data_IF_683258200778
#
_entry.id   IF_683258200778
#
_cell.length_a   1.000
_cell.length_b   1.000
_cell.length_c   1.000
_cell.angle_alpha   90.00
_cell.angle_beta   90.00
_cell.angle_gamma   90.00
#
_symmetry.space_group_name_H-M   'P 1'
#
loop_
_entity.id
_entity.type
_entity.pdbx_description
1 polymer ?
#
# COMPACT_ATOMS: atom_id res chain seq x y z
N UNK A 1 -8.88 11.56 37.09
CA UNK A 1 -9.91 12.10 36.77
C UNK A 1 -10.41 11.74 35.72
N UNK A 2 -11.52 11.54 35.84
CA UNK A 2 -12.31 10.54 34.57
C UNK A 2 -12.82 11.60 33.37
N UNK A 3 -12.35 11.87 32.26
CA UNK A 3 -12.56 12.37 30.84
C UNK A 3 -11.88 11.89 29.65
N UNK A 4 -12.29 11.24 28.92
CA UNK A 4 -12.02 10.96 27.73
C UNK A 4 -13.01 9.66 27.46
N UNK A 5 -14.34 10.75 26.98
CA UNK A 5 -15.50 10.32 26.70
C UNK A 5 -15.53 10.97 25.11
N UNK A 6 -15.62 9.99 23.87
CA UNK A 6 -17.05 9.98 23.68
C UNK A 6 -16.92 11.15 22.25
N UNK A 7 -16.15 10.67 21.08
CA UNK A 7 -17.13 11.48 20.12
C UNK A 7 -16.75 10.13 18.82
N UNK A 8 -17.76 10.06 18.57
CA UNK A 8 -18.62 9.07 17.06
C UNK A 8 -19.09 10.18 16.70
N UNK A 9 -19.45 10.67 15.20
CA UNK A 9 -20.24 11.35 14.88
C UNK A 9 -21.54 12.05 15.20
N UNK A 10 -21.55 12.95 14.48
CA UNK A 10 -22.89 14.45 14.31
C UNK A 10 -22.16 15.02 13.37
N UNK A 11 -22.96 14.41 11.84
CA UNK A 11 -22.96 15.70 11.05
C UNK A 11 -24.59 16.95 11.54
N UNK A 12 -24.48 18.08 11.60
CA UNK A 12 -26.30 18.81 12.31
C UNK A 12 -25.53 20.58 11.52
N UNK A 13 -26.30 20.19 10.58
CA UNK A 13 -26.42 22.05 10.26
C UNK A 13 -27.37 22.21 11.18
N UNK A 14 -26.88 23.90 11.96
CA UNK A 14 -27.94 24.70 12.18
C UNK A 14 -27.37 26.27 11.84
N UNK A 15 -28.16 26.71 10.97
CA UNK A 15 -28.40 27.90 11.56
C UNK A 15 -29.28 29.00 12.74
N UNK A 16 -29.02 29.37 13.58
CA UNK A 16 -29.75 30.71 13.69
C UNK A 16 -28.85 31.46 14.47
N UNK A 17 -29.04 33.21 13.92
CA UNK A 17 -29.16 34.30 15.07
C UNK A 17 -27.93 34.95 15.73
N UNK A 18 -27.59 36.19 15.33
CA UNK A 18 -26.64 37.17 16.19
C UNK A 18 -27.26 37.60 17.13
N UNK A 19 -26.90 37.60 18.09
CA UNK A 19 -26.85 38.51 19.08
C UNK A 19 -25.99 38.85 20.17
N UNK A 20 -25.79 40.21 19.32
CA UNK A 20 -24.06 41.36 19.68
C UNK A 20 -24.22 41.26 21.26
N UNK A 21 -23.24 40.72 22.01
CA UNK A 21 -23.01 41.08 23.09
C UNK A 21 -21.09 41.39 23.09
N UNK A 22 -20.78 42.72 23.02
CA UNK A 22 -19.92 43.18 23.21
C UNK A 22 -19.31 43.42 25.02
N UNK A 23 -18.38 42.47 25.02
CA UNK A 23 -17.05 42.99 26.04
C UNK A 23 -16.45 44.06 26.54
N UNK A 24 -16.02 44.73 27.18
CA UNK A 24 -15.02 46.07 27.36
C UNK A 24 -13.78 45.75 26.55
N UNK A 25 -13.26 46.85 26.46
CA UNK A 25 -11.58 46.69 25.60
C UNK A 25 -10.70 47.10 26.93
N UNK A 26 -9.40 45.84 26.82
CA UNK A 26 -8.23 46.42 26.87
C UNK A 26 -7.10 45.32 27.65
N UNK A 27 -7.08 44.46 26.50
CA UNK A 27 -5.83 43.53 26.74
C UNK A 27 -4.97 43.69 25.28
N UNK A 28 -3.80 44.02 25.26
CA UNK A 28 -3.29 44.52 23.80
C UNK A 28 -2.95 43.42 23.27
N UNK A 29 -3.73 43.04 22.39
CA UNK A 29 -3.69 41.90 21.36
C UNK A 29 -2.13 41.84 20.62
N UNK A 30 -1.67 40.60 20.94
CA UNK A 30 -0.37 40.29 20.78
C UNK A 30 -0.99 40.13 19.10
N UNK A 31 0.51 40.56 18.18
CA UNK A 31 0.35 40.50 16.81
C UNK A 31 -0.55 38.95 16.29
N UNK A 32 -1.11 38.79 15.21
CA UNK A 32 -1.90 37.65 15.18
C UNK A 32 -0.46 36.11 15.02
N UNK A 33 0.69 36.70 14.28
CA UNK A 33 1.59 35.35 14.29
C UNK A 33 2.43 35.21 16.02
N UNK A 34 1.92 35.72 16.76
CA UNK A 34 2.74 35.66 18.25
C UNK A 34 1.36 34.65 19.23
N UNK A 35 0.20 34.98 18.56
CA UNK A 35 -0.93 34.17 19.36
C UNK A 35 -1.09 33.10 18.65
N UNK A 36 -0.82 32.57 17.33
CA UNK A 36 -0.92 31.08 16.61
C UNK A 36 0.94 30.40 17.29
N UNK A 37 1.95 30.94 17.83
CA UNK A 37 3.03 30.58 18.41
C UNK A 37 2.70 30.12 19.70
N UNK A 38 2.13 30.78 20.28
CA UNK A 38 1.54 30.64 21.60
C UNK A 38 0.39 29.17 21.50
N UNK A 39 -0.13 29.15 20.93
CA UNK A 39 -1.34 27.95 20.22
C UNK A 39 -0.53 26.63 20.21
N UNK A 40 0.31 26.71 19.61
CA UNK A 40 1.79 25.91 18.98
C UNK A 40 1.88 25.41 20.17
N UNK A 41 3.28 26.23 20.96
CA UNK A 41 3.56 26.07 22.00
C UNK A 41 2.75 25.11 23.37
N UNK A 42 1.69 25.68 23.51
CA UNK A 42 0.72 25.04 24.10
C UNK A 42 0.09 23.58 23.90
N UNK A 43 0.07 23.44 22.50
CA UNK A 43 -0.86 22.06 22.29
C UNK A 43 0.77 21.15 22.45
N UNK A 44 1.50 21.47 21.52
CA UNK A 44 3.30 20.32 21.71
C UNK A 44 3.19 20.20 23.04
N UNK A 45 3.54 21.42 24.01
CA UNK A 45 3.71 21.25 25.70
C UNK A 45 2.85 19.73 26.39
N UNK A 46 1.18 20.32 25.47
CA UNK A 46 0.30 19.47 26.37
C UNK A 46 0.36 17.67 25.44
N UNK A 47 0.01 17.88 24.30
CA UNK A 47 -0.31 16.37 23.53
C UNK A 47 1.19 16.37 22.75
N UNK A 48 2.23 16.58 22.52
CA UNK A 48 3.06 16.00 22.43
C UNK A 48 3.67 14.74 22.73
N UNK A 49 4.00 13.25 21.99
CA UNK A 49 4.19 12.08 22.44
C UNK A 49 5.73 12.08 23.40
N UNK A 50 6.46 13.00 22.90
CA UNK A 50 7.85 12.80 24.07
C UNK A 50 7.81 14.11 24.71
N UNK A 51 9.21 13.70 25.68
CA UNK A 51 8.76 15.45 26.57
C UNK A 51 10.10 16.29 26.03
N UNK A 52 9.30 17.74 25.36
CA UNK A 52 10.05 18.86 25.05
C UNK A 52 10.68 19.66 25.76
N UNK A 53 11.64 19.50 24.96
CA UNK A 53 12.96 20.81 25.67
C UNK A 53 12.70 22.45 26.15
N UNK A 54 12.81 23.10 26.88
CA UNK A 54 12.67 24.55 26.46
C UNK A 54 13.11 25.34 25.27
N UNK A 55 13.98 24.40 24.88
CA UNK A 55 14.56 25.20 24.03
C UNK A 55 14.09 25.26 22.65
N UNK A 56 13.42 23.86 22.42
CA UNK A 56 11.86 23.40 20.95
C UNK A 56 11.10 25.07 21.68
N UNK A 57 10.82 25.07 22.65
CA UNK A 57 9.31 26.06 23.03
C UNK A 57 10.26 27.47 22.70
N UNK A 58 10.94 27.86 22.98
CA UNK A 58 12.05 28.80 22.61
C UNK A 58 11.55 28.99 20.86
N UNK A 59 12.01 29.17 20.35
CA UNK A 59 11.65 28.79 18.64
C UNK A 59 10.56 29.95 18.28
N UNK A 60 11.50 30.48 17.24
CA UNK A 60 10.67 32.00 16.67
C UNK A 60 9.59 31.56 16.21
N UNK A 61 9.26 30.60 15.54
CA UNK A 61 8.07 30.02 14.39
C UNK A 61 7.60 29.04 14.87
N UNK A 62 5.93 28.36 14.28
CA UNK A 62 5.33 27.53 14.93
C UNK A 62 6.62 26.17 13.52
N UNK A 63 6.56 26.61 12.73
CA UNK A 63 7.41 25.77 11.98
C UNK A 63 8.60 25.42 12.54
N UNK A 64 9.65 25.63 12.69
CA UNK A 64 11.05 25.59 13.67
C UNK A 64 10.82 24.94 15.11
N UNK A 65 9.60 24.78 15.75
CA UNK A 65 9.38 24.06 16.97
C UNK A 65 8.58 22.61 16.38
N UNK A 66 8.09 22.60 15.24
CA UNK A 66 7.77 20.94 14.70
C UNK A 66 9.11 20.46 14.14
N UNK A 67 9.52 21.24 13.47
CA UNK A 67 11.42 20.53 12.93
C UNK A 67 11.59 20.04 13.98
N UNK A 68 11.97 19.79 15.18
CA UNK A 68 12.77 20.17 16.02
C UNK A 68 12.09 18.52 17.05
N UNK A 69 11.06 18.37 16.29
CA UNK A 69 10.17 17.83 17.48
C UNK A 69 10.77 16.35 16.86
N UNK A 70 9.88 16.20 15.43
CA UNK A 70 10.38 14.73 14.70
C UNK A 70 10.09 15.05 13.15
N UNK A 71 10.47 14.36 12.28
CA UNK A 71 9.90 14.34 10.90
C UNK A 71 8.76 14.33 10.60
N UNK A 72 7.37 14.09 11.41
CA UNK A 72 6.29 13.83 11.34
C UNK A 72 5.09 14.64 11.44
N UNK A 73 5.87 15.28 12.33
CA UNK A 73 4.97 17.06 12.80
C UNK A 73 5.44 17.75 12.18
N UNK A 74 4.12 18.77 11.53
CA UNK A 74 4.09 20.02 10.25
C UNK A 74 2.95 20.74 11.11
N UNK A 75 3.36 21.88 10.71
CA UNK A 75 2.48 23.19 10.69
C UNK A 75 2.66 23.75 9.09
N UNK A 76 1.32 23.57 8.84
CA UNK A 76 0.91 23.40 7.07
C UNK A 76 -0.52 25.38 7.70
N UNK A 77 -0.44 26.19 6.45
CA UNK A 77 -1.07 26.98 6.33
C UNK A 77 -2.15 26.48 5.69
N UNK A 78 -3.16 27.21 5.73
CA UNK A 78 -4.49 26.57 5.04
C UNK A 78 -4.82 25.70 3.90
N UNK A 79 -3.83 26.31 2.52
CA UNK A 79 -3.78 26.00 1.41
C UNK A 79 -2.40 24.87 1.37
N UNK A 80 -1.84 24.50 2.08
CA UNK A 80 -0.67 23.63 2.70
C UNK A 80 -2.05 22.62 3.08
N UNK A 81 -2.71 22.44 3.98
CA UNK A 81 -3.50 21.53 4.04
C UNK A 81 -4.70 20.99 3.38
N UNK A 82 -5.19 22.27 2.68
CA UNK A 82 -6.12 21.63 1.66
C UNK A 82 -5.52 20.77 0.27
N UNK A 83 -4.34 21.04 0.22
CA UNK A 83 -3.90 19.99 -0.78
C UNK A 83 -2.86 18.49 0.00
N UNK A 84 -2.49 18.94 1.17
CA UNK A 84 -2.55 17.07 1.89
C UNK A 84 -3.46 16.96 2.11
N UNK A 85 -5.01 17.28 2.48
CA UNK A 85 -6.23 16.35 2.09
C UNK A 85 -6.76 15.82 0.86
N UNK A 86 -6.37 16.46 -0.21
CA UNK A 86 -6.41 16.09 -1.79
C UNK A 86 -5.86 14.71 -2.15
N UNK A 87 -4.22 15.31 -1.31
CA UNK A 87 -3.65 14.19 -1.81
C UNK A 87 -3.66 12.98 -1.06
N UNK A 88 -4.09 12.95 0.28
CA UNK A 88 -4.25 11.53 0.94
C UNK A 88 -5.83 10.65 0.02
N UNK A 89 -6.77 11.68 0.19
CA UNK A 89 -8.02 11.05 -0.85
C UNK A 89 -8.48 11.26 -2.44
N UNK A 90 -6.73 10.95 -2.85
CA UNK A 90 -6.73 10.62 -4.13
C UNK A 90 -6.94 11.71 -5.23
N UNK A 91 -7.29 13.27 -4.60
CA UNK A 91 -8.32 14.18 -5.27
C UNK A 91 -6.99 15.15 -6.19
N UNK A 92 -5.80 14.90 -6.63
CA UNK A 92 -4.93 15.89 -6.52
C UNK A 92 -5.14 15.90 -8.55
N UNK A 93 -4.74 17.84 -8.25
CA UNK A 93 -3.99 17.72 -9.38
C UNK A 93 -2.71 17.71 -9.87
N UNK A 94 -1.53 17.64 -10.70
CA UNK A 94 -0.15 17.30 -10.02
C UNK A 94 0.60 16.90 -10.88
N UNK A 95 1.56 15.92 -10.61
CA UNK A 95 2.69 14.87 -11.55
C UNK A 95 2.73 13.88 -11.63
N UNK A 96 1.81 13.24 -10.00
CA UNK A 96 1.05 11.64 -10.37
C UNK A 96 2.49 11.05 -9.81
N UNK A 97 2.72 11.79 -8.70
CA UNK A 97 3.73 11.01 -7.24
C UNK A 97 2.85 10.48 -6.21
N UNK A 98 3.36 8.90 -5.19
CA UNK A 98 3.33 9.12 -3.86
C UNK A 98 4.91 9.53 -3.53
N UNK A 99 4.61 10.37 -2.49
CA UNK A 99 5.70 10.99 -1.58
C UNK A 99 5.42 10.54 0.06
N UNK A 100 7.13 10.18 0.58
CA UNK A 100 7.20 10.61 2.06
C UNK A 100 8.07 11.02 2.16
N UNK A 101 8.59 11.26 3.85
CA UNK A 101 9.11 12.24 4.34
C UNK A 101 10.20 11.08 5.38
N UNK A 102 11.44 10.84 4.99
CA UNK A 102 12.29 10.71 6.20
C UNK A 102 13.37 11.53 6.17
N UNK A 103 14.41 10.78 6.78
CA UNK A 103 15.71 11.33 7.69
C UNK A 103 16.78 12.42 6.25
N UNK A 104 16.68 11.50 4.91
CA UNK A 104 17.53 12.08 4.06
C UNK A 104 16.36 13.07 3.49
N UNK A 105 14.82 13.45 3.52
CA UNK A 105 14.13 14.56 2.52
C UNK A 105 12.79 13.85 2.24
N UNK A 106 12.64 14.13 1.61
CA UNK A 106 11.44 13.65 0.70
C UNK A 106 11.34 13.28 -0.04
N UNK A 107 11.31 11.99 -0.49
CA UNK A 107 11.46 10.72 -1.45
C UNK A 107 9.78 10.66 -2.24
N UNK A 108 10.50 9.99 -3.45
CA UNK A 108 9.30 9.51 -4.52
C UNK A 108 9.23 8.11 -4.03
N UNK A 109 8.08 7.52 -3.45
CA UNK A 109 7.49 6.22 -2.92
C UNK A 109 7.31 5.31 -4.62
N UNK A 110 6.37 5.99 -5.18
CA UNK A 110 5.65 5.53 -6.26
C UNK A 110 5.63 6.19 -7.52
N UNK A 111 5.66 6.22 -8.84
CA UNK A 111 5.21 7.14 -10.00
C UNK A 111 3.74 6.34 -10.25
N UNK A 112 2.67 7.31 -11.20
CA UNK A 112 1.47 6.49 -11.72
C UNK A 112 2.47 5.84 -13.22
N UNK A 113 1.48 4.68 -13.09
CA UNK A 113 2.58 4.19 -14.44
C UNK A 113 1.62 5.20 -15.52
N UNK A 114 2.71 5.67 -16.81
CA UNK A 114 2.42 6.31 -17.74
C UNK A 114 1.81 7.95 -17.34
N UNK A 115 2.12 7.91 -16.33
CA UNK A 115 1.82 9.47 -15.64
C UNK A 115 2.42 10.28 -15.82
N UNK A 116 2.35 11.88 -15.77
CA UNK A 116 3.36 12.99 -15.75
C UNK A 116 4.71 12.65 -15.34
N UNK A 117 5.13 12.34 -14.52
CA UNK A 117 6.31 12.19 -13.76
C UNK A 117 6.73 10.71 -14.27
N UNK A 118 6.34 9.92 -14.71
CA UNK A 118 6.62 8.81 -15.41
C UNK A 118 7.14 9.14 -16.36
N UNK A 119 6.08 9.90 -17.37
CA UNK A 119 7.12 10.17 -18.74
C UNK A 119 7.90 11.11 -18.81
N UNK A 120 8.27 12.06 -17.70
CA UNK A 120 9.38 13.00 -17.55
C UNK A 120 10.91 12.01 -16.95
N UNK A 121 10.43 10.60 -16.18
CA UNK A 121 11.56 9.78 -16.02
C UNK A 121 11.70 9.83 -14.57
N UNK A 122 11.26 10.60 -13.48
CA UNK A 122 11.42 10.77 -12.11
C UNK A 122 10.99 8.96 -11.87
N UNK A 123 11.79 8.67 -11.05
CA UNK A 123 11.47 6.91 -10.78
C UNK A 123 11.29 6.66 -9.20
N UNK A 124 10.96 5.53 -8.52
CA UNK A 124 10.90 5.57 -7.24
C UNK A 124 12.23 5.49 -6.57
N UNK A 125 12.14 6.15 -5.48
CA UNK A 125 13.68 6.56 -4.54
C UNK A 125 14.20 8.02 -4.84
N UNK A 126 13.71 8.60 -6.09
CA UNK A 126 14.10 9.81 -6.57
C UNK A 126 13.84 10.44 -5.16
N UNK A 127 14.82 11.69 -4.49
CA UNK A 127 14.68 12.71 -3.44
C UNK A 127 14.99 13.71 -4.14
N UNK A 128 13.35 14.63 -3.57
CA UNK A 128 13.43 15.76 -3.83
C UNK A 128 14.66 16.98 -3.36
N UNK A 129 15.04 17.87 -4.31
CA UNK A 129 15.87 18.66 -3.69
C UNK A 129 15.95 20.21 -4.43
N UNK A 130 14.64 20.04 -4.99
CA UNK A 130 14.16 21.41 -5.54
C UNK A 130 12.88 21.34 -6.09
N UNK A 131 11.75 22.58 -6.31
CA UNK A 131 10.53 22.65 -6.88
C UNK A 131 10.67 24.41 -7.60
N UNK A 132 10.31 24.34 -8.95
CA UNK A 132 10.29 25.53 -9.28
C UNK A 132 12.24 26.10 -8.83
N UNK A 133 13.08 25.55 -8.79
CA UNK A 133 14.28 26.36 -8.58
C UNK A 133 14.04 26.65 -7.14
N UNK A 134 13.43 26.72 -5.93
CA UNK A 134 13.26 26.60 -4.58
C UNK A 134 13.86 25.27 -3.89
N UNK A 135 14.93 25.25 -3.17
CA UNK A 135 15.54 24.48 -2.33
C UNK A 135 14.40 23.47 -1.20
N UNK A 136 14.05 22.67 -1.43
CA UNK A 136 13.35 22.11 -0.63
C UNK A 136 13.80 20.63 0.54
N UNK A 137 15.30 20.31 0.53
CA UNK A 137 15.64 19.38 1.25
C UNK A 137 15.70 19.36 2.70
N UNK A 138 14.85 20.91 3.30
CA UNK A 138 14.89 20.71 4.79
C UNK A 138 13.59 21.27 4.93
N UNK A 139 12.48 21.12 4.02
CA UNK A 139 10.72 21.02 3.95
C UNK A 139 10.23 19.88 4.12
N UNK A 140 9.14 19.86 4.80
CA UNK A 140 8.16 18.68 5.40
C UNK A 140 7.37 18.52 3.96
N UNK A 141 7.15 17.25 4.08
CA UNK A 141 5.78 15.98 2.96
C UNK A 141 5.29 17.54 2.13
N UNK A 142 4.37 18.25 3.17
CA UNK A 142 3.27 18.89 3.21
C UNK A 142 3.61 20.29 2.04
N UNK A 143 4.59 20.87 2.46
CA UNK A 143 5.48 22.15 1.86
C UNK A 143 5.56 21.62 0.62
N UNK A 144 6.79 20.69 0.31
CA UNK A 144 6.82 20.05 -1.07
C UNK A 144 5.50 19.28 -2.01
N UNK A 145 4.47 18.85 -1.65
CA UNK A 145 3.34 18.80 -1.88
C UNK A 145 2.68 20.01 -2.19
N UNK A 146 2.37 20.92 -1.94
CA UNK A 146 1.77 22.24 -2.45
C UNK A 146 2.70 23.13 -3.22
N UNK A 147 3.52 22.71 -2.98
CA UNK A 147 4.62 23.59 -4.34
C UNK A 147 4.52 22.45 -5.89
N UNK A 148 4.29 21.24 -5.25
CA UNK A 148 3.97 20.31 -6.63
C UNK A 148 2.65 20.70 -7.26
N UNK A 149 2.11 21.18 -6.47
CA UNK A 149 0.22 21.02 -6.86
C UNK A 149 -0.17 22.54 -7.68
N UNK A 150 -0.42 22.50 -8.17
CA UNK A 150 -1.22 23.64 -9.04
C UNK A 150 -2.15 23.35 -10.06
N UNK A 151 -2.69 24.45 -11.13
CA UNK A 151 -3.78 23.97 -11.96
C UNK A 151 -3.46 23.43 -12.95
N UNK A 152 -4.79 22.60 -13.32
CA UNK A 152 -3.92 22.06 -14.74
C UNK A 152 -3.94 22.44 -15.85
N UNK A 153 -2.97 22.13 -16.52
CA UNK A 153 -2.32 22.28 -17.60
C UNK A 153 -0.97 23.19 -18.06
N UNK A 154 -0.48 23.72 -16.24
CA UNK A 154 0.44 24.48 -15.84
C UNK A 154 1.80 23.25 -15.91
N UNK A 155 2.77 23.60 -15.62
CA UNK A 155 3.79 23.15 -15.06
C UNK A 155 4.73 23.54 -14.48
N UNK A 156 5.22 22.19 -13.87
CA UNK A 156 6.00 22.87 -12.53
C UNK A 156 7.77 21.77 -13.19
N UNK A 157 8.92 22.73 -12.60
CA UNK A 157 9.88 22.03 -12.19
C UNK A 157 10.50 21.21 -11.16
N UNK A 158 10.98 19.99 -11.34
CA UNK A 158 11.11 19.73 -10.19
C UNK A 158 12.61 18.75 -10.38
N UNK A 159 13.74 19.33 -9.68
CA UNK A 159 14.74 18.59 -9.50
C UNK A 159 15.17 17.78 -8.40
N UNK A 160 15.90 16.32 -8.47
CA UNK A 160 15.91 15.00 -7.95
C UNK A 160 17.05 14.94 -7.94
N UNK A 161 17.90 13.95 -6.97
CA UNK A 161 19.01 13.43 -6.66
C UNK A 161 18.56 11.82 -6.55
N UNK A 162 18.92 11.08 -7.39
CA UNK A 162 18.76 9.68 -8.01
C UNK A 162 19.70 9.00 -7.12
N UNK A 163 19.48 7.99 -6.16
CA UNK A 163 20.62 7.45 -5.42
C UNK A 163 21.12 6.60 -5.97
N UNK A 164 20.26 5.97 -6.83
CA UNK A 164 21.23 4.71 -7.99
C UNK A 164 21.91 4.75 -9.12
N UNK A 165 21.90 6.05 -9.52
CA UNK A 165 22.75 7.10 -10.32
C UNK A 165 24.06 8.21 -10.13
N UNK A 166 23.69 8.12 -8.74
CA UNK A 166 24.52 9.58 -8.17
C UNK A 166 24.53 10.47 -8.61
N UNK A 167 23.31 10.76 -9.40
CA UNK A 167 22.71 12.21 -10.41
C UNK A 167 21.41 12.57 -9.85
N UNK A 168 22.20 14.07 -10.24
CA UNK A 168 20.76 15.27 -9.96
C UNK A 168 20.23 15.35 -11.40
N UNK A 169 18.60 15.26 -11.41
CA UNK A 169 18.25 14.91 -12.85
C UNK A 169 17.11 16.37 -12.50
N UNK A 170 16.62 17.49 -13.08
CA UNK A 170 15.65 17.96 -13.36
C UNK A 170 15.01 18.22 -14.28
N UNK A 171 13.86 17.87 -14.82
CA UNK A 171 12.69 17.80 -15.21
C UNK A 171 11.76 18.93 -15.45
N UNK A 172 11.26 19.18 -16.35
CA UNK A 172 9.60 19.91 -16.08
C UNK A 172 8.37 19.18 -16.82
N UNK A 173 7.51 19.17 -15.66
CA UNK A 173 6.54 18.07 -15.99
C UNK A 173 5.22 18.96 -15.96
N UNK A 174 4.38 18.57 -16.90
CA UNK A 174 3.43 19.30 -17.05
C UNK A 174 2.29 18.42 -15.69
N UNK A 175 1.45 19.62 -15.11
CA UNK A 175 0.49 19.32 -14.28
C UNK A 175 -0.97 18.80 -14.96
N UNK A 176 -1.52 17.80 -14.44
CA UNK A 176 -2.43 16.85 -14.82
C UNK A 176 -3.36 16.17 -13.71
N UNK A 177 -4.87 16.58 -14.14
CA UNK A 177 -5.81 16.13 -13.06
C UNK A 177 -5.27 14.46 -13.06
N UNK A 178 -4.90 14.05 -11.87
CA UNK A 178 -4.69 12.55 -11.50
C UNK A 178 -5.34 11.77 -11.41
N UNK A 179 -6.48 11.09 -12.07
CA UNK A 179 -7.08 10.03 -12.16
C UNK A 179 -6.27 8.67 -11.43
N UNK A 180 -5.83 8.24 -10.19
CA UNK A 180 -5.74 7.37 -9.60
C UNK A 180 -6.50 6.91 -9.29
N UNK A 181 -7.10 5.26 -9.46
CA UNK A 181 -8.11 4.24 -8.80
C UNK A 181 -7.11 3.96 -7.64
N UNK A 182 -8.10 4.83 -6.21
CA UNK A 182 -7.56 3.78 -4.79
C UNK A 182 -7.35 2.67 -4.71
N UNK A 183 -8.55 2.50 -5.25
CA UNK A 183 -8.50 0.67 -5.05
C UNK A 183 -8.38 -0.42 -6.54
N UNK A 184 -7.93 -0.71 -6.66
CA UNK A 184 -7.87 -1.50 -7.94
C UNK A 184 -8.51 -3.17 -7.69
N UNK A 185 -8.87 -3.87 -8.68
CA UNK A 185 -9.40 -5.52 -7.93
C UNK A 185 -9.39 -5.96 -9.71
N UNK A 186 -8.77 -7.15 -9.47
CA UNK A 186 -8.96 -8.38 -10.34
C UNK A 186 -9.10 -9.43 -10.22
N UNK A 187 -9.55 -10.66 -10.84
CA UNK A 187 -9.37 -12.11 -10.88
C UNK A 187 -8.36 -12.70 -11.51
N UNK A 188 -7.21 -13.26 -10.50
CA UNK A 188 -6.29 -14.03 -11.07
C UNK A 188 -6.19 -15.31 -11.76
N UNK A 189 -5.49 -15.95 -12.63
CA UNK A 189 -5.20 -17.60 -12.95
C UNK A 189 -5.77 -18.71 -11.27
N UNK A 190 -6.03 -19.70 -11.64
CA UNK A 190 -7.18 -20.06 -10.62
C UNK A 190 -7.06 -19.92 -9.65
N UNK A 191 -8.45 -18.57 -10.55
CA UNK A 191 -9.55 -18.32 -8.70
C UNK A 191 -9.26 -17.56 -8.06
N UNK A 192 -8.39 -16.82 -8.35
CA UNK A 192 -7.73 -16.00 -7.23
C UNK A 192 -8.32 -14.40 -7.02
N UNK A 193 -8.65 -14.14 -6.27
CA UNK A 193 -8.95 -12.34 -6.13
C UNK A 193 -7.68 -11.41 -5.73
N UNK A 194 -7.73 -10.44 -6.08
CA UNK A 194 -6.25 -9.64 -5.74
C UNK A 194 -6.80 -8.45 -5.74
N UNK A 195 -6.64 -7.43 -4.68
CA UNK A 195 -6.86 -6.26 -4.43
C UNK A 195 -5.73 -5.22 -3.97
N UNK A 196 -5.82 -4.09 -5.14
CA UNK A 196 -4.59 -3.57 -4.36
C UNK A 196 -5.02 -1.78 -4.11
N UNK A 197 -4.70 -1.38 -2.23
CA UNK A 197 -5.07 -0.24 -1.78
C UNK A 197 -3.75 0.60 -2.09
N UNK A 198 -4.10 2.36 -2.44
CA UNK A 198 -2.79 3.03 -2.47
C UNK A 198 -2.87 4.11 -1.58
N UNK A 199 -3.89 4.59 -1.28
CA UNK A 199 -4.73 4.92 0.15
C UNK A 199 -4.84 4.32 1.04
N UNK A 200 -5.28 4.98 2.17
CA UNK A 200 -5.96 4.62 3.32
C UNK A 200 -7.29 6.31 3.55
N UNK A 201 -7.92 6.26 2.72
CA UNK A 201 -9.14 7.56 2.34
C UNK A 201 -10.21 7.17 2.81
N UNK A 202 -11.18 7.97 2.62
CA UNK A 202 -12.58 8.01 3.69
C UNK A 202 -13.28 6.91 2.49
N UNK A 203 -12.98 6.62 1.17
CA UNK A 203 -13.86 6.10 0.34
C UNK A 203 -13.36 4.35 0.25
N UNK A 204 -12.12 3.73 0.55
CA UNK A 204 -11.55 2.92 0.50
C UNK A 204 -12.15 1.89 1.14
N UNK A 205 -12.80 1.97 2.32
CA UNK A 205 -14.15 0.81 2.88
C UNK A 205 -14.96 0.12 2.33
N UNK A 206 -15.55 1.14 1.15
CA UNK A 206 -16.70 0.62 0.66
C UNK A 206 -16.15 0.26 -0.77
N UNK A 207 -15.26 0.55 -1.73
CA UNK A 207 -14.18 0.33 -2.36
C UNK A 207 -13.50 -1.20 -2.45
N UNK A 208 -13.23 -1.50 -1.54
CA UNK A 208 -12.83 -3.03 -0.28
C UNK A 208 -14.00 -3.87 -0.58
N UNK A 209 -15.46 -3.87 -0.24
CA UNK A 209 -16.42 -3.97 -0.23
C UNK A 209 -16.72 -4.62 -1.28
N UNK A 210 -16.78 -3.10 -2.29
CA UNK A 210 -17.32 -3.61 -4.06
C UNK A 210 -16.46 -4.60 -4.44
N UNK A 211 -15.18 -4.34 -3.82
CA UNK A 211 -14.41 -5.89 -4.93
C UNK A 211 -14.40 -7.13 -4.06
N UNK A 212 -14.54 -7.34 -3.20
CA UNK A 212 -14.93 -8.49 -2.49
C UNK A 212 -15.88 -9.01 -3.15
N UNK A 213 -17.58 -8.64 -3.29
CA UNK A 213 -18.72 -8.91 -3.58
C UNK A 213 -18.31 -8.98 -5.10
N UNK A 214 -17.84 -8.35 -5.96
CA UNK A 214 -17.41 -8.46 -7.46
C UNK A 214 -16.61 -9.82 -7.64
N UNK A 215 -15.21 -9.79 -7.01
CA UNK A 215 -14.90 -11.50 -7.28
C UNK A 215 -15.47 -12.56 -6.17
N UNK A 216 -16.67 -12.55 -5.94
CA UNK A 216 -17.13 -13.83 -5.54
C UNK A 216 -16.79 -15.10 -6.04
N UNK A 217 -16.43 -16.02 -5.13
CA UNK A 217 -16.42 -17.60 -5.38
C UNK A 217 -15.16 -17.96 -5.92
N UNK A 218 -13.85 -17.03 -5.63
CA UNK A 218 -12.52 -17.03 -5.80
C UNK A 218 -12.11 -18.24 -4.36
N UNK A 219 -10.77 -18.31 -4.74
CA UNK A 219 -10.17 -19.60 -3.91
C UNK A 219 -9.50 -18.91 -2.37
N UNK A 220 -9.36 -17.67 -2.50
CA UNK A 220 -7.84 -17.28 -1.85
C UNK A 220 -8.19 -15.78 -2.54
N UNK A 221 -7.21 -15.19 -1.86
CA UNK A 221 -6.91 -13.22 -2.07
C UNK A 221 -5.94 -13.06 -1.47
N UNK A 222 -5.29 -12.23 -3.02
CA UNK A 222 -3.62 -11.46 -2.55
C UNK A 222 -4.02 -10.08 -2.12
N UNK A 223 -4.14 -9.81 -0.90
CA UNK A 223 -4.00 -7.84 -0.52
C UNK A 223 -2.98 -7.21 -1.07
N UNK A 224 -2.51 -6.06 -1.45
CA UNK A 224 -1.55 -5.31 -1.86
C UNK A 224 -1.44 -3.92 -1.19
N UNK A 225 -0.40 -4.01 -0.73
CA UNK A 225 0.18 -2.66 0.37
C UNK A 225 1.24 -2.32 0.08
N UNK A 226 2.05 -2.72 -1.31
CA UNK A 226 3.19 -1.91 -1.79
C UNK A 226 3.19 -0.24 -2.06
N UNK A 227 3.61 0.53 -1.84
CA UNK A 227 3.86 1.51 -1.90
C UNK A 227 2.66 2.51 -1.36
N UNK A 228 2.15 2.00 -0.75
CA UNK A 228 0.87 3.02 -0.07
C UNK A 228 1.80 3.13 1.45
N UNK A 229 1.81 4.74 1.44
CA UNK A 229 2.42 5.18 2.34
C UNK A 229 1.52 5.57 3.78
N UNK A 230 -0.20 5.15 3.47
CA UNK A 230 -1.15 4.91 4.61
C UNK A 230 -2.10 5.99 4.33
N UNK A 231 -2.40 6.84 5.12
CA UNK A 231 -3.87 7.37 5.15
C UNK A 231 -4.55 7.71 6.62
N UNK A 232 -5.49 7.52 6.44
CA UNK A 232 -7.01 7.74 7.56
C UNK A 232 -6.48 6.76 9.00
N UNK A 233 -6.55 6.28 10.25
CA UNK A 233 -6.13 5.47 10.81
C UNK A 233 -7.46 4.95 11.16
N UNK A 234 -8.55 5.47 11.11
CA UNK A 234 -9.95 4.82 11.53
C UNK A 234 -10.50 4.09 10.18
N UNK A 235 -9.66 3.88 8.78
CA UNK A 235 -10.14 3.83 7.84
C UNK A 235 -9.20 2.18 7.67
N UNK A 236 -7.94 2.40 8.35
CA UNK A 236 -7.29 1.06 8.63
C UNK A 236 -8.17 0.19 9.76
N UNK A 237 -8.47 0.45 10.40
CA UNK A 237 -9.18 -0.08 11.64
C UNK A 237 -10.51 -0.72 10.85
N UNK A 238 -11.15 0.21 10.04
CA UNK A 238 -11.94 -0.32 9.41
C UNK A 238 -11.59 -1.66 8.30
N UNK A 239 -10.76 -1.33 7.50
CA UNK A 239 -10.22 -2.34 6.60
C UNK A 239 -10.00 -3.25 7.30
N UNK A 240 -9.40 -3.21 8.47
CA UNK A 240 -8.89 -4.88 9.70
C UNK A 240 -10.46 -5.77 9.35
N UNK A 241 -11.30 -5.04 9.28
CA UNK A 241 -12.45 -5.94 9.68
C UNK A 241 -12.87 -6.45 8.05
N UNK A 242 -12.50 -6.10 7.49
CA UNK A 242 -12.52 -7.39 5.91
C UNK A 242 -11.84 -8.68 6.00
N UNK A 243 -10.67 -8.72 7.55
CA UNK A 243 -10.15 -9.91 7.43
C UNK A 243 -10.51 -10.86 8.19
N UNK A 244 -10.69 -12.22 8.02
CA UNK A 244 -11.48 -12.83 8.83
C UNK A 244 -10.57 -13.37 10.17
N UNK A 245 -10.93 -13.18 11.31
CA UNK A 245 -10.66 -13.37 12.63
C UNK A 245 -9.41 -12.61 12.91
N UNK A 246 -9.43 -11.23 12.74
CA UNK A 246 -9.08 -9.81 13.27
C UNK A 246 -9.98 -9.25 14.07
N UNK A 247 -9.31 -9.52 15.13
CA UNK A 247 -10.33 -8.62 16.37
C UNK A 247 -10.02 -7.43 16.93
N UNK A 248 -8.32 -7.26 16.89
CA UNK A 248 -7.78 -6.17 17.33
C UNK A 248 -7.07 -5.43 15.91
N UNK A 249 -7.22 -4.57 15.90
CA UNK A 249 -6.67 -3.49 14.42
C UNK A 249 -5.41 -2.99 15.28
N UNK A 250 -5.52 -2.29 16.48
CA UNK A 250 -3.90 -1.91 16.66
C UNK A 250 -3.76 -1.65 18.15
N UNK A 251 -2.89 -1.08 18.67
CA UNK A 251 -3.01 -0.64 20.60
C UNK A 251 -1.98 0.66 19.70
N UNK A 252 -2.48 2.03 20.69
CA UNK A 252 -2.03 3.20 20.84
C UNK A 252 -1.34 3.01 21.95
N UNK A 253 -0.12 4.19 22.72
CA UNK A 253 0.13 4.31 23.87
C UNK A 253 0.47 6.01 23.77
N UNK A 254 0.05 6.82 24.49
CA UNK A 254 0.35 7.97 24.22
C UNK A 254 1.12 8.51 25.07
N UNK A 255 1.50 9.40 25.32
CA UNK A 255 2.77 10.12 26.13
C UNK A 255 2.65 9.73 28.06
N UNK A 256 1.24 9.45 28.00
CA UNK A 256 1.31 8.97 29.72
C UNK A 256 1.80 7.59 29.68
N UNK A 257 2.01 6.86 28.79
CA UNK A 257 2.48 5.58 28.50
C UNK A 257 0.66 4.44 28.32
N UNK A 258 -0.19 5.47 28.47
CA UNK A 258 -1.56 4.44 29.04
C UNK A 258 -1.45 3.63 27.48
N UNK A 259 -1.87 2.76 27.69
CA UNK A 259 -1.92 1.37 26.60
C UNK A 259 -3.66 1.55 26.50
N UNK A 260 -4.23 1.74 25.09
CA UNK A 260 -5.55 1.56 24.62
C UNK A 260 -5.62 0.53 23.39
N UNK A 261 -6.37 -0.71 23.37
CA UNK A 261 -6.57 -1.21 21.90
C UNK A 261 -7.69 -0.97 21.19
N UNK A 262 -7.57 -0.79 20.12
CA UNK A 262 -8.90 -0.55 19.18
C UNK A 262 -9.17 -2.15 18.34
N UNK A 263 -10.62 -2.17 18.50
CA UNK A 263 -10.83 -3.67 18.04
C UNK A 263 -11.02 -3.04 16.50
N UNK A 264 -10.97 -4.14 15.55
CA UNK A 264 -11.26 -4.30 14.31
C UNK A 264 -13.05 -3.95 14.09
N UNK A 265 -13.68 -2.60 13.21
CA UNK A 265 -14.66 -2.42 13.02
C UNK A 265 -15.34 -3.63 12.26
N UNK A 266 -16.29 -4.11 12.84
CA UNK A 266 -16.92 -5.12 11.86
C UNK A 266 -17.68 -4.81 10.62
N UNK A 267 -17.29 -5.48 9.12
CA UNK A 267 -17.92 -5.40 8.30
C UNK A 267 -18.91 -5.77 7.89
N UNK A 268 -19.45 -5.95 6.79
CA UNK A 268 -20.90 -6.92 6.30
C UNK A 268 -20.53 -7.67 5.73
N UNK A 269 -19.15 -7.77 4.51
CA UNK A 269 -18.62 -8.73 3.90
C UNK A 269 -16.85 -8.96 4.50
N UNK A 270 -16.54 -10.29 4.49
CA UNK A 270 -15.28 -10.59 4.97
C UNK A 270 -14.28 -11.64 3.70
N UNK A 271 -13.12 -11.88 3.50
CA UNK A 271 -12.07 -12.18 2.68
C UNK A 271 -12.40 -13.70 2.89
N UNK A 272 -13.04 -14.60 2.08
CA UNK A 272 -13.15 -15.83 2.36
C UNK A 272 -11.64 -16.51 1.41
N UNK A 273 -11.53 -17.99 2.43
CA UNK A 273 -10.41 -18.42 2.15
C UNK A 273 -8.74 -18.06 2.41
N UNK A 274 -7.63 -18.71 2.00
CA UNK A 274 -6.56 -18.05 2.18
C UNK A 274 -6.05 -16.67 1.95
N UNK A 275 -5.18 -15.93 2.81
CA UNK A 275 -5.34 -14.57 2.42
C UNK A 275 -3.58 -14.42 1.84
N UNK A 276 -3.31 -13.33 1.24
CA UNK A 276 -1.69 -13.18 1.23
C UNK A 276 -1.94 -11.67 1.02
N UNK A 277 -0.75 -11.10 2.17
CA UNK A 277 -0.73 -10.08 2.09
C UNK A 277 0.84 -9.21 1.05
N UNK A 278 0.47 -8.45 0.34
CA UNK A 278 2.09 -8.21 -0.17
C UNK A 278 2.20 -6.64 0.68
N UNK A 279 3.65 -6.62 0.77
CA UNK A 279 4.31 -4.95 1.63
C UNK A 279 5.68 -5.42 1.00
N UNK A 280 6.05 -3.60 1.27
CA UNK A 280 7.31 -3.46 0.74
C UNK A 280 7.58 -2.35 1.68
N UNK A 281 8.99 -1.68 1.23
CA UNK A 281 9.60 -1.11 2.19
C UNK A 281 9.20 0.81 2.14
N UNK A 282 8.16 0.37 1.09
CA UNK A 282 6.99 2.07 0.98
C UNK A 282 5.90 2.00 1.63
N UNK A 283 5.54 0.69 2.49
CA UNK A 283 4.50 -0.09 3.30
C UNK A 283 4.75 1.34 4.10
N UNK A 284 3.37 1.96 4.65
CA UNK A 284 4.26 3.41 6.14
C UNK A 284 2.82 3.45 6.55
N UNK A 285 2.67 3.62 8.05
CA UNK A 285 1.86 3.59 8.88
C UNK A 285 0.39 3.41 8.84
N UNK A 286 -0.49 3.81 8.36
CA UNK A 286 -1.93 2.49 8.14
C UNK A 286 -1.89 1.82 7.69
N UNK A 287 -0.83 1.27 6.93
CA UNK A 287 -0.42 0.03 5.99
C UNK A 287 0.12 -0.50 6.85
N UNK A 288 1.00 -0.17 7.66
CA UNK A 288 1.89 -1.07 9.18
C UNK A 288 1.32 -1.69 10.07
N UNK A 289 0.04 -1.29 10.42
CA UNK A 289 -0.70 -0.84 11.39
C UNK A 289 -1.67 -2.42 10.84
N UNK A 290 -2.60 -2.73 9.66
CA UNK A 290 -2.51 -3.31 9.30
C UNK A 290 -2.14 -4.66 8.91
N UNK A 291 -0.70 -4.58 8.60
CA UNK A 291 0.28 -5.68 7.80
C UNK A 291 0.37 -6.45 9.67
N UNK A 292 0.36 -5.67 10.55
CA UNK A 292 1.00 -6.38 11.95
C UNK A 292 -0.21 -6.97 12.47
N UNK A 293 -1.64 -6.26 12.42
CA UNK A 293 -2.62 -6.99 12.84
C UNK A 293 -3.00 -8.39 12.33
N UNK A 294 -3.03 -8.48 10.53
CA UNK A 294 -3.67 -9.31 10.11
C UNK A 294 -2.46 -10.69 10.31
N UNK A 295 -1.41 -10.45 10.22
CA UNK A 295 0.25 -10.95 10.71
C UNK A 295 -0.30 -11.24 12.14
N UNK A 296 -0.40 -11.26 13.36
CA UNK A 296 -0.18 -11.44 14.30
C UNK A 296 -1.64 -12.09 15.03
N UNK A 297 -2.66 -12.39 14.46
CA UNK A 297 -4.26 -13.10 14.19
C UNK A 297 -4.16 -13.65 13.51
N UNK A 298 -2.72 -14.00 12.73
CA UNK A 298 -3.00 -15.32 11.47
C UNK A 298 -4.06 -15.24 10.65
N UNK A 299 -4.59 -13.87 10.04
CA UNK A 299 -5.14 -13.22 9.27
C UNK A 299 -5.05 -13.68 7.76
N UNK A 300 -3.87 -13.34 7.36
CA UNK A 300 -2.90 -13.12 6.16
C UNK A 300 -2.04 -13.27 6.63
N UNK A 301 -0.92 -14.04 5.55
CA UNK A 301 0.85 -14.55 5.16
C UNK A 301 1.16 -13.12 4.57
N UNK A 302 2.33 -12.72 5.09
CA UNK A 302 2.73 -11.48 4.28
C UNK A 302 4.04 -12.01 3.60
N UNK A 303 4.17 -11.58 2.19
CA UNK A 303 5.70 -11.64 1.51
C UNK A 303 6.00 -9.99 1.21
N UNK A 304 7.29 -10.33 0.79
CA UNK A 304 7.73 -9.18 0.53
C UNK A 304 8.77 -8.69 0.74
N UNK A 305 9.39 -7.32 1.56
CA UNK A 305 10.45 -6.78 2.26
C UNK A 305 9.44 -6.16 3.56
N UNK A 306 10.58 -5.68 4.53
CA UNK A 306 10.34 -5.44 5.57
C UNK A 306 9.41 -3.74 5.34
N UNK A 307 8.35 -3.06 5.73
CA UNK A 307 8.02 -2.31 5.73
C UNK A 307 8.70 -0.75 6.34
N UNK A 308 8.29 0.50 5.91
CA UNK A 308 8.81 1.76 6.27
C UNK A 308 9.27 1.69 8.08
N UNK A 309 8.35 1.74 8.91
CA UNK A 309 9.19 1.87 10.53
C UNK A 309 8.05 3.29 10.79
N UNK A 310 7.11 3.51 10.02
CA UNK A 310 6.53 4.58 11.04
C UNK A 310 5.29 4.68 11.99
N UNK A 311 5.06 4.52 12.90
CA UNK A 311 4.84 3.87 14.05
C UNK A 311 4.42 4.69 15.00
N UNK A 312 4.27 6.18 14.05
CA UNK A 312 3.62 7.51 15.12
C UNK A 312 2.31 7.41 14.47
N UNK A 313 1.91 8.19 15.49
CA UNK A 313 0.09 8.67 14.88
C UNK A 313 0.47 10.10 15.61
N UNK A 314 -0.34 10.90 14.30
CA UNK A 314 -0.58 12.29 14.26
C UNK A 314 -1.73 12.71 14.61
N UNK A 315 -2.32 13.88 15.55
CA UNK A 315 -3.50 14.40 15.13
C UNK A 315 -3.36 15.61 14.65
N UNK A 316 -4.30 16.42 13.92
CA UNK A 316 -4.55 17.73 13.65
C UNK A 316 -5.38 18.28 14.68
N UNK A 317 -4.58 19.66 14.85
CA UNK A 317 -4.98 20.62 15.30
C UNK A 317 -5.36 21.85 14.44
N UNK A 318 -6.36 22.64 14.68
CA UNK A 318 -6.95 23.89 14.06
C UNK A 318 -6.51 25.13 14.79
N UNK A 319 -5.64 25.81 14.23
CA UNK A 319 -5.46 26.95 14.93
C UNK A 319 -6.28 28.21 14.58
N UNK A 320 -6.15 29.31 15.65
CA UNK A 320 -7.27 30.63 15.45
C UNK A 320 -7.29 31.14 14.35
N UNK A 321 -6.31 31.22 13.60
CA UNK A 321 -5.97 31.62 11.99
C UNK A 321 -6.33 30.99 10.97
N UNK A 322 -6.65 29.72 11.10
CA UNK A 322 -7.13 28.61 10.27
C UNK A 322 -6.19 27.90 9.78
N UNK A 323 -5.00 28.55 10.13
CA UNK A 323 -3.55 27.28 9.94
C UNK A 323 -3.89 25.55 10.86
N UNK A 324 -3.06 24.69 10.21
CA UNK A 324 -3.18 23.14 10.91
C UNK A 324 -1.89 23.07 11.34
N UNK A 325 -1.79 22.67 12.66
CA UNK A 325 -0.65 21.53 13.27
C UNK A 325 -1.15 19.96 13.45
N UNK A 326 -0.53 19.57 12.42
CA UNK A 326 0.20 18.18 12.21
C UNK A 326 0.76 17.35 13.99
N UNK A 327 0.35 16.77 14.95
CA UNK A 327 1.62 16.44 15.88
C UNK A 327 1.40 15.45 15.90
N UNK A 328 2.20 14.61 16.23
CA UNK A 328 2.91 13.04 16.82
C UNK A 328 1.84 13.40 18.31
N UNK A 329 1.05 12.58 18.78
CA UNK A 329 0.19 12.51 20.53
C UNK A 329 0.31 11.01 20.91
N UNK A 330 1.09 10.10 19.66
CA UNK A 330 0.57 8.84 20.08
C UNK A 330 1.75 8.19 19.11
N UNK A 331 2.65 6.61 20.06
CA UNK A 331 2.76 5.73 18.85
C UNK A 331 1.87 4.31 19.03
N UNK A 332 1.82 4.07 17.43
CA UNK A 332 0.93 2.50 17.73
C UNK A 332 1.97 1.62 17.72
N UNK A 333 1.13 0.46 18.13
CA UNK A 333 1.96 -0.68 18.28
C UNK A 333 1.11 -2.04 17.28
N UNK A 334 1.91 -3.47 17.31
CA UNK A 334 0.66 -4.05 17.02
C UNK A 334 -0.57 -4.71 18.06
N UNK A 335 -1.48 -5.37 18.16
CA UNK A 335 -1.94 -5.88 18.52
C UNK A 335 -1.75 -6.35 19.93
N UNK A 336 -0.16 -7.10 20.08
CA UNK A 336 0.26 -7.87 21.01
C UNK A 336 1.10 -6.61 21.31
N UNK A 337 1.27 -5.66 21.04
CA UNK A 337 2.29 -4.81 21.88
C UNK A 337 3.71 -4.52 21.04
N UNK A 338 3.82 -5.08 20.24
CA UNK A 338 5.05 -5.52 19.67
C UNK A 338 5.33 -3.71 18.76
N UNK A 339 6.63 -2.98 19.06
CA UNK A 339 6.69 -1.68 18.32
C UNK A 339 6.65 -1.81 16.60
N UNK A 340 6.15 -0.79 16.33
CA UNK A 340 6.80 -0.53 14.33
C UNK A 340 7.56 0.89 14.26
N UNK A 341 7.17 1.68 15.19
CA UNK A 341 8.11 3.13 15.17
C UNK A 341 9.70 2.63 14.94
N UNK A 342 10.59 3.15 13.89
CA UNK A 342 11.88 2.68 13.79
C UNK A 342 12.02 1.03 13.56
N UNK A 343 11.13 0.56 13.12
CA UNK A 343 11.53 -1.30 13.68
C UNK A 343 10.74 -1.51 12.08
N UNK A 344 9.69 -1.64 11.75
CA UNK A 344 8.91 -2.05 10.63
C UNK A 344 8.05 -3.54 10.81
N UNK A 345 6.97 -4.16 10.34
CA UNK A 345 6.56 -5.21 10.17
C UNK A 345 7.69 -5.71 9.22
N UNK A 346 8.17 -7.09 9.51
CA UNK A 346 8.92 -8.05 8.96
C UNK A 346 7.83 -9.15 8.11
N UNK A 347 8.03 -9.34 7.07
CA UNK A 347 7.44 -10.23 6.30
C UNK A 347 7.43 -11.23 6.86
N UNK A 348 6.16 -12.74 6.42
CA UNK A 348 6.32 -13.69 6.35
C UNK A 348 7.49 -14.76 5.32
N UNK A 349 7.25 -14.34 4.70
CA UNK A 349 8.14 -14.78 3.16
C UNK A 349 8.67 -13.84 2.89
N UNK A 350 10.18 -13.21 2.76
CA UNK A 350 10.59 -12.73 2.01
C UNK A 350 11.26 -13.15 0.95
N UNK A 351 10.66 -11.85 -0.04
CA UNK A 351 10.98 -12.02 -1.56
C UNK A 351 11.69 -11.01 -2.38
N UNK A 352 12.57 -10.99 -3.28
CA UNK A 352 13.63 -10.13 -3.75
C UNK A 352 12.17 -9.12 -4.70
N UNK A 353 12.66 -8.19 -4.65
CA UNK A 353 11.61 -6.88 -5.19
C UNK A 353 11.01 -7.35 -6.26
N UNK A 354 9.59 -6.60 -6.58
CA UNK A 354 9.08 -7.21 -7.66
C UNK A 354 8.58 -8.50 -7.70
N UNK A 355 8.92 -9.45 -6.68
CA UNK A 355 8.97 -10.92 -6.94
C UNK A 355 7.66 -11.30 -6.00
N UNK A 356 6.60 -10.20 -5.50
CA UNK A 356 5.97 -10.57 -4.18
C UNK A 356 4.61 -10.81 -4.50
N UNK A 357 4.41 -10.94 -5.69
CA UNK A 357 2.83 -11.07 -6.32
C UNK A 357 3.26 -12.33 -7.03
N UNK A 358 4.38 -12.58 -7.34
CA UNK A 358 4.81 -14.04 -8.08
C UNK A 358 4.94 -14.92 -7.21
N UNK A 359 5.45 -14.83 -5.56
CA UNK A 359 5.78 -15.78 -4.68
C UNK A 359 4.38 -15.94 -4.24
N UNK A 360 2.97 -15.06 -3.57
CA UNK A 360 2.39 -14.99 -3.02
C UNK A 360 0.92 -15.94 -4.12
N UNK A 361 1.14 -15.61 -5.80
CA UNK A 361 -0.18 -16.32 -6.17
C UNK A 361 0.31 -17.42 -6.68
N UNK A 362 2.31 -17.82 -6.43
CA UNK A 362 2.24 -19.19 -6.66
C UNK A 362 1.89 -20.10 -5.41
N UNK A 363 2.17 -20.04 -4.40
CA UNK A 363 1.89 -20.54 -2.95
C UNK A 363 0.74 -20.69 -2.84
N UNK A 364 -0.35 -19.75 -3.29
CA UNK A 364 -1.82 -20.22 -3.57
C UNK A 364 -2.47 -21.05 -4.49
N UNK A 365 -1.76 -20.84 -5.92
CA UNK A 365 -1.96 -22.17 -6.81
C UNK A 365 -1.67 -23.35 -6.19
N UNK A 366 -0.34 -23.50 -5.28
CA UNK A 366 0.16 -25.19 -5.29
C UNK A 366 -0.39 -25.25 -3.96
N UNK A 367 -1.16 -24.57 -3.29
CA UNK A 367 -2.04 -25.08 -2.33
C UNK A 367 -3.47 -25.48 -2.95
N UNK A 368 -3.91 -25.27 -3.63
CA UNK A 368 -5.30 -25.98 -4.25
C UNK A 368 -4.63 -27.36 -5.11
N UNK A 369 -3.30 -27.40 -5.10
CA UNK A 369 -3.12 -28.78 -6.10
C UNK A 369 -2.77 -29.85 -5.08
N UNK A 370 -3.22 -30.45 -3.99
CA UNK A 370 -3.19 -31.10 -2.58
C UNK A 370 -3.77 -32.62 -3.86
N UNK A 371 -3.04 -33.30 -3.79
CA UNK A 371 -2.78 -34.75 -4.72
C UNK A 371 -2.41 -34.49 -6.16
N UNK A 372 -1.09 -33.56 -6.25
CA UNK A 372 -0.48 -33.41 -7.61
C UNK A 372 1.19 -33.46 -7.25
N UNK A 373 1.88 -34.17 -7.64
CA UNK A 373 3.36 -34.16 -7.96
C UNK A 373 3.99 -32.80 -8.41
N UNK A 374 5.13 -32.48 -8.07
CA UNK A 374 5.82 -31.76 -8.75
C UNK A 374 6.62 -32.12 -10.04
N UNK A 375 6.83 -32.11 -10.53
CA UNK A 375 7.81 -31.97 -11.95
C UNK A 375 9.28 -31.11 -12.15
N UNK A 376 9.19 -30.44 -10.72
CA UNK A 376 10.32 -29.73 -10.68
C UNK A 376 10.02 -28.43 -11.81
N UNK A 377 11.07 -27.66 -11.83
CA UNK A 377 11.40 -26.33 -12.83
C UNK A 377 11.97 -26.41 -14.05
N UNK A 378 11.29 -25.63 -15.10
CA UNK A 378 11.84 -25.20 -16.28
C UNK A 378 12.40 -23.85 -16.04
N UNK A 379 13.70 -23.69 -16.11
CA UNK A 379 14.23 -22.33 -16.82
C UNK A 379 14.38 -21.87 -18.10
N UNK A 380 14.72 -20.47 -18.59
CA UNK A 380 14.65 -19.97 -19.72
C UNK A 380 13.76 -20.97 -20.40
N UNK A 381 12.48 -21.30 -20.74
CA UNK A 381 12.07 -21.41 -21.73
C UNK A 381 11.68 -20.81 -22.92
N UNK A 382 11.84 -21.06 -24.14
CA UNK A 382 11.51 -20.41 -25.40
C UNK A 382 9.71 -20.07 -25.27
N UNK A 383 9.45 -18.43 -25.65
CA UNK A 383 7.98 -18.53 -25.44
C UNK A 383 7.13 -19.12 -26.18
N UNK A 384 7.84 -19.93 -27.54
CA UNK A 384 6.87 -20.89 -28.03
C UNK A 384 7.09 -22.66 -27.94
N UNK A 385 7.46 -22.49 -26.71
CA UNK A 385 7.39 -23.83 -26.09
C UNK A 385 6.40 -24.64 -26.24
N UNK A 386 6.69 -26.10 -27.29
CA UNK A 386 5.72 -26.68 -26.97
C UNK A 386 6.50 -27.93 -25.93
N UNK A 387 5.50 -28.37 -24.48
CA UNK A 387 6.03 -29.02 -23.34
C UNK A 387 5.43 -30.19 -23.95
N UNK A 388 6.15 -31.36 -23.70
CA UNK A 388 6.16 -32.69 -23.76
C UNK A 388 6.69 -33.99 -22.60
N UNK A 389 5.50 -34.06 -22.35
CA UNK A 389 5.39 -34.79 -21.02
C UNK A 389 4.99 -36.57 -21.33
N UNK A 390 6.28 -37.09 -20.48
CA UNK A 390 6.18 -38.32 -20.82
C UNK A 390 5.80 -39.41 -19.69
N UNK A 391 4.81 -40.19 -19.71
CA UNK A 391 4.33 -41.06 -19.27
C UNK A 391 4.84 -42.65 -19.56
N UNK A 392 5.28 -43.33 -18.26
CA UNK A 392 5.90 -44.82 -18.52
C UNK A 392 4.35 -46.08 -19.06
N UNK A 393 3.38 -45.54 -19.05
CA UNK A 393 2.75 -46.27 -19.68
C UNK A 393 2.14 -45.75 -21.11
N UNK A 394 1.99 -46.70 -22.23
CA UNK A 394 0.86 -46.00 -23.36
C UNK A 394 -0.82 -45.55 -22.60
N UNK A 395 -1.11 -44.50 -22.65
CA UNK A 395 -2.53 -43.96 -22.38
C UNK A 395 -3.31 -44.04 -23.93
N UNK A 396 -4.78 -44.11 -22.87
CA UNK A 396 -5.53 -44.20 -23.65
C UNK A 396 -5.76 -43.31 -24.96
N UNK A 397 -6.45 -43.60 -25.83
CA UNK A 397 -7.00 -42.65 -26.91
C UNK A 397 -7.73 -42.00 -26.67
N UNK A 398 -8.18 -41.00 -25.93
CA UNK A 398 -8.91 -40.06 -24.96
C UNK A 398 -9.22 -38.58 -25.53
N UNK A 399 -9.66 -37.79 -25.66
CA UNK A 399 -9.80 -36.48 -25.17
C UNK A 399 -9.38 -35.85 -24.01
N UNK A 400 -8.18 -34.88 -23.99
CA UNK A 400 -7.54 -34.46 -22.38
C UNK A 400 -8.03 -33.17 -22.49
N UNK A 401 -8.46 -32.66 -21.36
CA UNK A 401 -9.20 -31.73 -20.90
C UNK A 401 -8.27 -31.41 -19.95
N UNK A 402 -8.71 -29.55 -18.93
CA UNK A 402 -8.06 -29.46 -17.64
C UNK A 402 -6.54 -29.44 -17.62
N UNK A 403 -5.77 -29.49 -18.49
CA UNK A 403 -4.63 -28.91 -18.37
C UNK A 403 -4.61 -27.35 -18.72
N UNK A 404 -3.87 -26.79 -17.36
CA UNK A 404 -3.92 -25.62 -17.45
C UNK A 404 -2.28 -24.79 -17.50
N UNK A 405 -2.14 -23.61 -17.79
CA UNK A 405 -1.26 -22.96 -17.96
C UNK A 405 -1.81 -21.75 -17.14
N UNK A 406 -1.35 -21.69 -16.23
CA UNK A 406 -1.36 -20.26 -15.32
C UNK A 406 -0.11 -18.97 -15.19
N UNK A 407 -0.05 -18.10 -15.87
CA UNK A 407 0.76 -16.66 -15.53
C UNK A 407 0.78 -16.25 -14.26
N UNK A 408 1.88 -16.80 -13.36
CA UNK A 408 2.00 -15.95 -12.28
C UNK A 408 1.46 -14.77 -12.07
N UNK A 409 1.03 -13.89 -11.32
CA UNK A 409 0.73 -12.69 -11.13
C UNK A 409 -0.08 -11.94 -12.34
N UNK A 410 -0.50 -13.09 -13.22
CA UNK A 410 -1.52 -12.73 -14.44
C UNK A 410 -2.88 -13.71 -14.62
N UNK A 411 -3.32 -13.55 -15.72
CA UNK A 411 -4.52 -14.57 -15.57
C UNK A 411 -4.00 -16.15 -16.68
N UNK A 412 -4.67 -17.05 -17.28
CA UNK A 412 -4.50 -18.30 -17.46
C UNK A 412 -4.39 -18.37 -19.05
N UNK A 413 -3.10 -18.81 -19.77
CA UNK A 413 -2.73 -18.86 -20.92
C UNK A 413 -3.26 -20.24 -21.60
N UNK A 414 -4.36 -19.98 -22.78
CA UNK A 414 -4.87 -21.32 -23.87
C UNK A 414 -3.74 -21.62 -23.77
N UNK A 415 -4.44 -23.17 -23.93
CA UNK A 415 -3.03 -24.50 -23.94
C UNK A 415 -4.46 -25.23 -24.98
N UNK A 416 -3.97 -26.08 -26.22
CA UNK A 416 -4.37 -27.25 -26.20
C UNK A 416 -3.25 -28.65 -25.70
N UNK A 417 -3.57 -29.67 -25.44
CA UNK A 417 -2.81 -30.78 -24.93
C UNK A 417 -3.30 -31.73 -25.97
N UNK A 418 -2.48 -32.81 -26.89
CA UNK A 418 -2.83 -34.22 -27.27
C UNK A 418 -1.81 -35.15 -27.20
N UNK A 419 -2.24 -36.64 -27.42
CA UNK A 419 -1.93 -37.54 -26.99
C UNK A 419 -0.66 -38.09 -28.36
N UNK A 420 0.58 -38.21 -28.25
CA UNK A 420 1.32 -38.34 -29.17
C UNK A 420 2.31 -39.75 -29.01
N UNK A 421 2.47 -40.42 -30.32
CA UNK A 421 3.05 -41.77 -29.97
C UNK A 421 2.81 -42.79 -28.63
N UNK A 422 1.62 -42.27 -28.23
CA UNK A 422 1.00 -43.60 -26.94
C UNK A 422 1.09 -43.19 -25.84
N UNK A 423 2.53 -42.37 -25.56
CA UNK A 423 3.34 -42.30 -24.11
C UNK A 423 3.73 -40.97 -23.69
N UNK A 424 3.46 -40.08 -25.15
CA UNK A 424 3.83 -38.71 -24.74
C UNK A 424 1.98 -37.36 -24.38
N UNK A 425 2.47 -37.22 -23.81
CA UNK A 425 1.24 -35.81 -23.74
C UNK A 425 1.99 -34.10 -24.56
N UNK A 426 1.57 -33.98 -25.25
CA UNK A 426 2.15 -32.35 -26.37
C UNK A 426 1.12 -31.06 -25.43
N UNK A 427 1.33 -30.60 -24.59
CA UNK A 427 0.74 -29.48 -24.34
C UNK A 427 1.45 -28.27 -25.36
N UNK A 428 0.41 -27.08 -26.07
CA UNK A 428 1.01 -26.53 -26.92
C UNK A 428 0.18 -24.82 -26.37
N UNK A 429 1.11 -23.58 -26.02
CA UNK A 429 0.13 -23.05 -26.16
C UNK A 429 -0.61 -22.35 -26.96
N UNK A 430 -1.78 -21.74 -27.03
CA UNK A 430 -2.06 -21.36 -27.96
C UNK A 430 -1.45 -19.61 -28.63
N UNK A 431 -1.02 -19.20 -27.59
CA UNK A 431 -0.42 -17.83 -27.89
C UNK A 431 0.81 -17.97 -27.53
N UNK A 432 2.35 -17.10 -28.26
CA UNK A 432 3.58 -16.76 -27.85
C UNK A 432 3.10 -16.51 -25.68
N UNK A 433 4.10 -17.38 -25.43
CA UNK A 433 4.12 -16.63 -23.70
C UNK A 433 5.09 -15.26 -23.74
N UNK A 434 4.67 -14.46 -22.42
CA UNK A 434 5.45 -13.63 -22.32
C UNK A 434 6.89 -13.65 -21.81
N UNK A 435 7.72 -12.73 -22.23
CA UNK A 435 9.35 -13.26 -22.49
C UNK A 435 9.35 -12.60 -20.64
N UNK A 436 10.81 -13.31 -19.89
CA UNK A 436 11.05 -13.23 -18.63
C UNK A 436 9.86 -13.75 -17.50
N UNK A 437 8.51 -13.91 -17.60
CA UNK A 437 7.71 -14.06 -17.24
C UNK A 437 7.55 -15.92 -16.42
N UNK A 438 6.73 -16.03 -15.61
CA UNK A 438 6.66 -17.23 -14.36
C UNK A 438 5.20 -17.74 -14.55
N UNK A 439 5.33 -19.05 -14.82
CA UNK A 439 3.89 -20.13 -15.29
C UNK A 439 3.63 -21.66 -14.61
N UNK A 440 2.94 -21.83 -14.10
CA UNK A 440 2.73 -22.86 -13.09
C UNK A 440 1.78 -23.62 -14.57
N UNK A 441 2.11 -24.81 -14.85
CA UNK A 441 1.72 -25.58 -15.49
C UNK A 441 1.56 -26.53 -15.35
N UNK A 442 -0.24 -26.55 -15.22
CA UNK A 442 -1.10 -28.13 -14.25
C UNK A 442 -1.97 -28.89 -15.08
N UNK A 443 -1.35 -30.29 -14.59
CA UNK A 443 -2.01 -31.37 -15.52
C UNK A 443 -2.92 -32.31 -14.54
N UNK A 444 -4.13 -32.21 -14.53
CA UNK A 444 -4.66 -33.08 -14.09
C UNK A 444 -5.00 -34.71 -14.17
N UNK A 445 -5.22 -35.65 -12.64
CA UNK A 445 -5.26 -37.29 -12.31
C UNK A 445 -6.43 -37.03 -13.55
N UNK A 446 -6.81 -37.34 -14.54
CA UNK A 446 -7.80 -37.45 -15.44
C UNK A 446 -7.43 -38.14 -16.54
N UNK A 447 -5.91 -38.49 -16.80
CA UNK A 447 -5.66 -39.43 -17.70
C UNK A 447 -5.69 -40.81 -17.06
N UNK A 448 -6.17 -41.69 -18.33
CA UNK A 448 -5.88 -43.22 -17.73
C UNK A 448 -5.29 -44.07 -19.30
N UNK A 449 -4.22 -45.05 -18.60
CA UNK A 449 -3.47 -46.10 -19.70
C UNK A 449 -4.44 -46.50 -20.73
N UNK A 450 -3.52 -47.28 -21.63
CA UNK A 450 -4.58 -48.27 -22.44
C UNK A 450 -5.07 -49.50 -21.97
N UNK A 451 -4.47 -49.92 -20.59
CA UNK A 451 -5.22 -50.72 -19.79
C UNK A 451 -6.05 -50.33 -18.73
N UNK A 452 -6.34 -49.23 -19.02
CA UNK A 452 -7.51 -48.75 -17.58
C UNK A 452 -6.65 -47.96 -16.59
N UNK A 453 -6.24 -48.39 -16.60
CA UNK A 453 -5.42 -47.58 -14.82
C UNK A 453 -5.10 -46.57 -15.00
N UNK A 454 -5.75 -45.69 -14.39
CA UNK A 454 -6.35 -43.93 -13.79
C UNK A 454 -4.57 -43.78 -13.38
N UNK A 455 -4.72 -42.23 -13.53
CA UNK A 455 -3.48 -41.53 -13.22
C UNK A 455 -3.98 -41.27 -11.38
N UNK A 456 -2.87 -41.42 -10.69
CA UNK A 456 -3.24 -41.54 -9.07
C UNK A 456 -2.87 -39.94 -8.54
N UNK A 457 -2.35 -39.22 -9.10
CA UNK A 457 -1.78 -37.81 -8.96
C UNK A 457 -1.76 -36.98 -9.81
N UNK A 458 -2.32 -36.13 -10.10
CA UNK A 458 -2.06 -34.69 -11.37
C UNK A 458 -0.75 -34.42 -10.88
N UNK A 459 -0.29 -33.90 -11.72
CA UNK A 459 1.51 -32.82 -11.74
C UNK A 459 1.16 -31.76 -11.99
N UNK A 460 2.11 -31.04 -11.63
CA UNK A 460 2.54 -29.91 -12.00
C UNK A 460 3.88 -29.31 -12.36
N UNK A 461 4.30 -28.07 -13.27
CA UNK A 461 5.71 -27.69 -13.54
C UNK A 461 5.45 -26.17 -13.40
N UNK A 462 6.82 -25.62 -13.08
CA UNK A 462 6.75 -24.40 -12.79
C UNK A 462 8.02 -24.33 -13.99
N UNK A 463 8.04 -22.55 -14.46
CA UNK A 463 8.22 -22.81 -15.86
C UNK A 463 8.68 -21.06 -15.98
N UNK A 464 9.61 -20.92 -16.50
CA UNK A 464 10.46 -19.33 -16.10
C UNK A 464 11.17 -19.24 -18.12
N UNK A 465 9.78 -18.04 -18.50
CA UNK A 465 10.17 -17.89 -19.57
C UNK A 465 11.84 -17.47 -19.68
N UNK A 466 12.41 -17.44 -21.21
CA UNK A 466 13.41 -16.84 -21.44
C UNK A 466 13.32 -15.27 -21.09
N UNK A 467 14.17 -14.00 -20.37
CA UNK A 467 13.96 -12.86 -20.66
C UNK A 467 14.88 -12.48 -21.96
N UNK A 468 14.12 -11.34 -22.25
CA UNK A 468 15.15 -10.45 -23.66
C UNK A 468 16.56 -10.26 -23.23
N UNK A 469 16.58 -10.91 -24.76
CA UNK A 469 18.63 -10.64 -24.39
C UNK A 469 18.38 -8.68 -24.55
N UNK A 470 19.37 -8.32 -23.56
CA UNK A 470 19.61 -6.59 -24.01
C UNK A 470 20.29 -6.71 -25.20
#
# INVERSE_FOLDING_TARGET
MKVIQRWAAALLLLAASFSVWSPPAEAATAPASTKVLEEVRKIVRQYYVEPVSDQVLKASTPQDIVKQLDPYSAYMTKEEYEEFLKWIDMESVGIGVMIEEDENGVHIMSVLDNGPAARAGLQPGDVIQAVDGQPVTNETMEKVLSLIAGEEGTTVAVTVWRPSTEETVSVTIKQEKIDWPNVEFKRLAGNIGYIQLYSFDETAPAEIERAIRSLSGVKGWIFDLRDNPGGYVETAQQIAGFFPNVKQAFQLRDRSNHQEVYAAVKQPVQMAGPIRLLVNASSASASEMLAAAVKEQKAAVLYGQRTFGKGSMQEMFELSDGSMLKLTVAHFFSPKGTPIHHVGVKPDVPTVVGKELYAAHRDLLIGQLKGYQSLGKLRNAPVDKTFVVRFSRPLANTAVSGVKLYQLGGREAAVTAQIRRGTELLIKPAAKLAKGQSYLLVIPPVLKSKDGVAMKKGAYMEIQTAASTK
#
